data_IF_607800100151
#
_entry.id   IF_607800100151
#
_cell.length_a   1.000
_cell.length_b   1.000
_cell.length_c   1.000
_cell.angle_alpha   90.00
_cell.angle_beta   90.00
_cell.angle_gamma   90.00
#
_symmetry.space_group_name_H-M   'P 1'
#
loop_
_entity.id
_entity.type
_entity.pdbx_description
1 polymer ?
#
# COMPACT_ATOMS: atom_id res chain seq x y z
N UNK A 1 -11.90 16.82 -9.15
CA UNK A 1 -10.79 16.34 -9.94
C UNK A 1 -10.53 14.86 -9.96
N UNK A 2 -11.00 13.89 -11.07
CA UNK A 2 -10.79 12.36 -10.80
C UNK A 2 -9.25 11.65 -10.34
N UNK A 3 -9.59 11.09 -9.37
CA UNK A 3 -9.15 10.43 -8.45
C UNK A 3 -7.96 9.38 -9.52
N UNK A 4 -6.38 9.79 -9.49
CA UNK A 4 -5.79 8.70 -10.42
C UNK A 4 -5.90 7.34 -10.51
N UNK A 5 -6.30 6.74 -11.33
CA UNK A 5 -6.22 5.27 -11.29
C UNK A 5 -5.13 4.39 -10.85
N UNK A 6 -5.15 3.60 -9.82
CA UNK A 6 -3.96 2.73 -9.53
C UNK A 6 -3.44 1.32 -10.03
N UNK A 7 -2.03 0.92 -10.26
CA UNK A 7 -1.49 0.19 -10.47
C UNK A 7 -0.26 -0.03 -9.71
N UNK A 8 0.01 -1.75 -9.44
CA UNK A 8 0.76 -1.80 -8.59
C UNK A 8 1.55 -3.26 -9.27
N UNK A 9 2.34 -3.01 -9.53
CA UNK A 9 3.44 -4.56 -10.42
C UNK A 9 4.48 -4.97 -9.36
N UNK A 10 4.01 -5.61 -8.67
CA UNK A 10 4.86 -6.44 -7.28
C UNK A 10 6.09 -7.27 -7.98
N UNK A 11 6.57 -6.63 -8.54
CA UNK A 11 7.93 -7.84 -8.53
C UNK A 11 7.45 -8.42 -10.32
N UNK A 12 7.03 -8.07 -11.38
CA UNK A 12 6.31 -8.24 -12.37
C UNK A 12 7.58 -8.16 -13.34
N UNK A 13 8.06 -9.41 -12.93
CA UNK A 13 9.68 -9.40 -14.32
C UNK A 13 9.73 -9.40 -15.55
N UNK A 14 8.96 -10.07 -15.95
CA UNK A 14 8.37 -10.40 -17.47
C UNK A 14 6.92 -9.41 -18.44
N UNK A 15 7.57 -9.10 -19.07
CA UNK A 15 6.26 -8.55 -19.85
C UNK A 15 6.72 -7.53 -20.95
N UNK A 16 5.74 -8.07 -21.84
CA UNK A 16 5.84 -7.57 -23.39
C UNK A 16 6.08 -6.23 -23.63
N UNK A 17 6.77 -5.81 -24.80
CA UNK A 17 7.03 -4.43 -24.97
C UNK A 17 5.71 -3.48 -25.15
N UNK A 18 4.26 -4.36 -26.16
CA UNK A 18 3.05 -3.60 -26.09
C UNK A 18 3.02 -3.05 -24.79
N UNK A 19 2.73 -3.85 -23.65
CA UNK A 19 2.51 -4.19 -22.02
C UNK A 19 3.30 -3.06 -21.57
N UNK A 20 4.34 -2.48 -21.62
CA UNK A 20 5.39 -1.27 -21.17
C UNK A 20 4.93 -0.24 -22.28
N UNK A 21 5.01 -0.48 -22.94
CA UNK A 21 4.26 1.16 -23.57
C UNK A 21 2.97 1.68 -23.20
N UNK A 22 1.92 0.41 -23.22
CA UNK A 22 1.11 0.95 -22.83
C UNK A 22 0.77 1.52 -21.26
N UNK A 23 1.41 1.35 -20.38
CA UNK A 23 1.57 1.32 -19.25
C UNK A 23 2.60 2.80 -18.89
N UNK A 24 3.24 3.21 -19.96
CA UNK A 24 4.00 4.43 -19.66
C UNK A 24 2.86 5.44 -20.23
N UNK A 25 2.06 5.09 -21.12
CA UNK A 25 1.45 5.95 -22.22
C UNK A 25 -0.07 6.31 -20.93
N UNK A 26 -0.36 5.63 -19.64
CA UNK A 26 -0.83 6.00 -18.96
C UNK A 26 -0.37 6.61 -17.98
N UNK A 27 0.71 6.75 -17.91
CA UNK A 27 1.61 7.86 -16.41
C UNK A 27 0.87 9.13 -16.32
N UNK A 28 0.15 9.80 -16.78
CA UNK A 28 -0.63 10.62 -16.55
C UNK A 28 -1.99 10.75 -16.06
N UNK A 29 -2.41 10.07 -16.14
CA UNK A 29 -4.03 9.71 -15.52
C UNK A 29 -3.81 7.95 -14.28
N UNK A 30 -2.39 7.82 -14.28
CA UNK A 30 -2.45 6.58 -13.21
C UNK A 30 -1.02 6.71 -12.17
N UNK A 31 -1.46 6.10 -10.82
CA UNK A 31 -0.40 6.35 -10.03
C UNK A 31 0.20 4.64 -10.15
N UNK A 32 1.31 4.48 -10.58
CA UNK A 32 1.95 3.28 -10.65
C UNK A 32 3.20 2.99 -9.25
N UNK A 33 2.92 2.05 -9.11
CA UNK A 33 4.04 1.12 -8.21
C UNK A 33 4.36 0.13 -8.60
N UNK A 34 5.70 0.29 -8.70
CA UNK A 34 6.70 -0.84 -9.48
C UNK A 34 7.92 -1.21 -8.31
N UNK A 35 7.79 -2.37 -8.45
CA UNK A 35 9.37 -3.15 -7.00
C UNK A 35 10.21 -4.13 -8.12
N UNK A 36 11.15 -4.25 -7.67
CA UNK A 36 12.21 -5.14 -8.05
C UNK A 36 12.50 -4.81 -9.50
N UNK A 37 12.23 -6.26 -9.94
CA UNK A 37 12.77 -6.49 -11.32
C UNK A 37 11.84 -6.30 -12.46
N UNK A 38 10.66 -5.23 -11.79
CA UNK A 38 9.39 -5.20 -12.90
C UNK A 38 10.05 -4.76 -14.22
N UNK A 39 9.51 -5.41 -15.24
CA UNK A 39 9.76 -5.12 -16.70
C UNK A 39 11.04 -5.30 -17.41
N UNK A 40 11.92 -6.28 -16.65
CA UNK A 40 13.36 -6.24 -17.00
C UNK A 40 13.61 -7.60 -17.63
N UNK A 41 12.51 -8.08 -17.82
CA UNK A 41 12.73 -9.49 -18.78
C UNK A 41 11.34 -8.97 -19.83
N UNK A 42 11.34 -9.83 -20.82
CA UNK A 42 10.33 -9.80 -22.11
C UNK A 42 9.28 -10.86 -21.68
N UNK A 43 8.42 -11.29 -22.59
CA UNK A 43 7.33 -12.23 -22.69
C UNK A 43 7.77 -13.54 -22.54
N UNK A 44 8.88 -14.10 -23.26
CA UNK A 44 9.76 -15.05 -23.38
C UNK A 44 10.79 -15.06 -22.39
N UNK A 45 10.49 -14.31 -21.11
CA UNK A 45 11.58 -14.86 -19.64
C UNK A 45 12.82 -14.30 -20.38
N UNK A 46 13.10 -13.86 -21.30
CA UNK A 46 14.73 -13.67 -21.81
C UNK A 46 14.86 -11.55 -21.31
N UNK A 47 16.19 -11.59 -20.95
CA UNK A 47 16.95 -10.02 -20.08
C UNK A 47 16.63 -9.27 -21.56
N UNK A 48 15.74 -8.25 -20.98
CA UNK A 48 15.62 -7.25 -21.84
C UNK A 48 16.66 -6.44 -22.29
N UNK A 49 17.08 -5.29 -22.93
CA UNK A 49 17.70 -4.34 -22.92
C UNK A 49 17.46 -3.25 -21.75
N UNK A 50 18.06 -2.39 -20.95
CA UNK A 50 17.65 -1.79 -19.74
C UNK A 50 16.87 -0.47 -20.43
N UNK A 51 17.26 -0.43 -22.06
CA UNK A 51 16.83 0.74 -23.27
C UNK A 51 15.49 0.80 -22.98
N UNK A 52 14.93 -0.24 -22.83
CA UNK A 52 13.63 -0.65 -23.17
C UNK A 52 12.45 -0.73 -22.14
N UNK A 53 12.89 -1.06 -20.83
CA UNK A 53 12.52 -1.12 -19.53
C UNK A 53 11.83 0.24 -18.80
N UNK A 54 10.64 -0.16 -18.68
CA UNK A 54 9.89 0.46 -17.66
C UNK A 54 10.02 1.79 -16.90
N UNK A 55 11.34 1.24 -15.92
CA UNK A 55 12.10 2.24 -15.33
C UNK A 55 12.86 3.15 -16.20
N UNK A 56 13.74 2.87 -17.76
CA UNK A 56 14.01 3.46 -18.03
C UNK A 56 13.17 4.64 -18.55
N UNK A 57 12.37 4.40 -19.07
CA UNK A 57 11.08 5.58 -19.56
C UNK A 57 10.67 6.70 -18.34
N UNK A 58 10.83 6.03 -17.07
CA UNK A 58 10.36 7.22 -16.49
C UNK A 58 12.03 7.57 -15.49
N UNK A 59 12.84 7.88 -16.36
CA UNK A 59 14.84 8.48 -16.43
C UNK A 59 15.15 7.85 -14.71
N UNK A 60 15.46 6.44 -14.90
CA UNK A 60 15.92 5.96 -14.23
C UNK A 60 17.12 5.41 -15.96
N UNK A 61 18.30 5.26 -14.60
CA UNK A 61 19.75 4.90 -16.00
C UNK A 61 20.36 4.16 -15.53
N UNK A 62 20.02 2.84 -14.55
CA UNK A 62 21.08 1.82 -14.57
C UNK A 62 20.03 1.25 -12.96
N UNK A 63 19.82 -0.11 -12.95
CA UNK A 63 19.56 -0.88 -12.26
C UNK A 63 20.52 -2.45 -12.17
N UNK A 64 20.74 -2.70 -10.95
CA UNK A 64 21.46 -3.80 -10.77
C UNK A 64 21.54 -4.59 -9.45
N UNK A 65 21.55 -5.90 -9.26
CA UNK A 65 21.15 -6.44 -8.37
C UNK A 65 22.83 -5.91 -7.52
N UNK A 66 22.08 -6.29 -5.72
CA UNK A 66 23.22 -6.07 -4.83
C UNK A 66 22.45 -7.23 -3.74
N UNK A 67 23.95 -7.52 -3.24
CA UNK A 67 24.20 -8.52 -2.03
C UNK A 67 24.23 -7.73 -0.75
N UNK A 68 23.07 -7.98 -0.01
CA UNK A 68 22.64 -7.76 1.52
C UNK A 68 21.95 -8.64 2.29
N UNK A 69 22.43 -8.35 4.09
CA UNK A 69 22.38 -9.47 4.58
C UNK A 69 20.58 -8.71 5.26
N UNK A 70 19.73 -9.57 5.69
CA UNK A 70 18.29 -9.60 5.92
C UNK A 70 18.79 -8.93 7.12
N UNK A 71 19.55 -8.64 7.93
CA UNK A 71 19.87 -7.45 9.14
C UNK A 71 20.05 -5.82 8.73
N UNK A 72 20.32 -5.63 7.32
CA UNK A 72 20.54 -4.70 7.18
C UNK A 72 18.94 -3.54 7.31
N UNK A 73 19.49 -2.45 6.73
CA UNK A 73 18.27 -1.27 6.93
C UNK A 73 18.31 -0.06 5.92
N UNK A 74 16.97 0.66 4.93
CA UNK A 74 17.50 1.61 4.84
C UNK A 74 16.54 2.87 5.96
N UNK A 75 17.59 3.85 4.90
CA UNK A 75 17.04 5.01 6.11
C UNK A 75 16.66 5.57 5.21
N UNK A 76 14.88 6.15 5.72
CA UNK A 76 13.89 7.14 5.18
C UNK A 76 14.37 8.62 5.35
N UNK A 77 13.56 9.61 4.57
CA UNK A 77 14.18 10.84 4.21
C UNK A 77 13.04 11.58 5.39
N UNK A 78 13.99 12.69 6.04
CA UNK A 78 13.43 12.60 7.03
C UNK A 78 12.21 13.53 6.65
N UNK A 79 12.10 14.28 5.89
CA UNK A 79 10.56 14.96 5.44
C UNK A 79 9.33 13.76 5.25
N UNK A 80 9.62 12.47 5.17
CA UNK A 80 8.86 10.99 4.93
C UNK A 80 8.50 11.08 6.76
N UNK A 81 9.99 10.81 7.15
CA UNK A 81 9.19 10.74 9.20
C UNK A 81 8.28 11.49 9.40
N UNK A 82 8.47 12.85 9.09
CA UNK A 82 7.19 13.80 9.65
C UNK A 82 6.21 13.81 9.79
N UNK A 83 5.91 13.36 7.95
CA UNK A 83 4.77 13.16 7.96
C UNK A 83 3.74 11.90 8.12
N UNK A 84 4.71 10.32 8.32
CA UNK A 84 4.09 9.10 8.85
C UNK A 84 4.46 8.59 10.01
N UNK A 85 5.10 9.51 10.61
CA UNK A 85 5.90 8.69 11.96
C UNK A 85 5.92 7.22 12.04
N UNK A 86 6.93 7.51 11.39
CA UNK A 86 8.29 5.90 11.09
C UNK A 86 9.04 6.23 11.91
N UNK A 87 9.81 5.06 12.02
CA UNK A 87 11.36 5.04 12.02
C UNK A 87 12.05 5.52 10.90
N UNK A 88 13.50 5.99 11.59
CA UNK A 88 14.32 6.44 10.47
C UNK A 88 14.86 5.37 9.63
N UNK A 89 15.20 4.13 10.63
CA UNK A 89 16.24 3.17 9.62
C UNK A 89 15.30 2.16 9.82
N UNK A 90 14.94 1.40 8.62
CA UNK A 90 13.56 0.45 8.62
C UNK A 90 14.43 -0.54 7.79
N UNK A 91 14.10 -2.10 8.15
CA UNK A 91 14.76 -3.22 7.29
C UNK A 91 14.83 -3.04 5.87
N UNK A 92 15.83 -3.61 5.51
CA UNK A 92 15.72 -4.03 3.92
C UNK A 92 14.87 -4.62 3.28
N UNK A 93 14.55 -4.39 2.06
CA UNK A 93 13.69 -5.45 0.97
C UNK A 93 14.81 -6.65 0.70
N UNK A 94 13.84 -7.50 0.53
CA UNK A 94 14.35 -8.57 0.00
C UNK A 94 14.49 -8.60 -1.75
N UNK A 95 15.93 -8.67 -1.76
CA UNK A 95 16.08 -8.68 -3.14
C UNK A 95 16.63 -7.07 -3.99
N UNK A 96 17.34 -6.92 -2.73
CA UNK A 96 17.74 -5.00 -3.17
C UNK A 96 18.07 -5.23 -4.43
N UNK A 97 17.97 -3.84 -5.07
CA UNK A 97 18.93 -3.47 -6.30
C UNK A 97 19.15 -1.81 -6.00
N UNK A 98 20.56 -1.62 -6.54
CA UNK A 98 21.16 -0.66 -6.57
C UNK A 98 20.77 -0.01 -7.54
N UNK A 99 20.36 1.21 -7.69
CA UNK A 99 19.74 2.31 -8.66
C UNK A 99 20.22 3.48 -9.08
N UNK A 100 20.80 3.84 -9.56
CA UNK A 100 20.64 5.27 -10.52
C UNK A 100 20.29 5.77 -11.25
N UNK A 101 19.72 7.17 -10.72
CA UNK A 101 18.57 7.88 -11.74
C UNK A 101 19.12 9.48 -11.70
N UNK A 102 18.80 10.13 -12.66
CA UNK A 102 18.33 11.47 -12.49
C UNK A 102 17.18 12.53 -12.40
N UNK A 103 17.40 13.33 -11.55
CA UNK A 103 16.34 13.91 -11.12
C UNK A 103 15.33 13.33 -10.10
N UNK A 104 14.47 14.01 -9.94
CA UNK A 104 13.01 13.61 -9.14
C UNK A 104 13.04 13.25 -7.58
N UNK A 105 12.00 12.52 -6.86
CA UNK A 105 12.09 12.77 -5.22
C UNK A 105 12.65 11.56 -5.19
N UNK A 106 13.57 10.93 -4.09
CA UNK A 106 14.17 10.21 -3.25
C UNK A 106 12.92 9.93 -1.80
N UNK A 107 12.72 8.88 -1.10
CA UNK A 107 11.86 8.84 -0.05
C UNK A 107 12.85 7.96 0.96
N UNK A 108 13.69 6.52 0.33
CA UNK A 108 14.66 5.79 1.37
C UNK A 108 15.60 5.94 0.29
N UNK A 109 17.14 5.63 1.34
CA UNK A 109 18.57 5.38 0.68
C UNK A 109 18.66 3.94 1.21
N UNK A 110 19.57 3.35 0.70
CA UNK A 110 20.24 2.24 0.89
C UNK A 110 21.15 2.59 1.91
N UNK A 111 21.48 1.87 3.02
CA UNK A 111 23.10 2.16 3.79
C UNK A 111 23.97 1.40 2.71
N UNK A 112 25.08 1.75 3.11
CA UNK A 112 26.60 1.15 3.04
C UNK A 112 26.44 -0.24 3.94
N UNK A 113 27.11 -1.16 2.96
CA UNK A 113 27.51 -2.68 3.77
C UNK A 113 27.43 -2.78 4.91
N UNK A 114 26.83 -3.76 5.70
CA UNK A 114 27.08 -3.52 7.13
C UNK A 114 27.90 -5.01 7.31
N UNK A 115 29.00 -4.77 7.61
CA UNK A 115 30.15 -5.84 8.12
C UNK A 115 29.48 -6.98 9.21
N UNK A 116 29.12 -6.76 10.19
CA UNK A 116 28.00 -7.52 11.23
C UNK A 116 27.32 -7.23 11.51
N UNK A 117 26.21 -7.90 12.29
CA UNK A 117 24.74 -7.70 12.57
C UNK A 117 24.49 -6.67 14.00
N UNK A 118 26.01 -6.88 14.65
CA UNK A 118 26.22 -5.89 15.67
C UNK A 118 27.29 -4.56 15.66
N UNK A 119 27.91 -4.75 14.85
CA UNK A 119 28.25 -3.08 14.16
C UNK A 119 27.88 -1.45 13.74
N UNK A 120 28.73 -1.21 14.19
CA UNK A 120 27.96 0.45 13.91
C UNK A 120 27.05 0.63 12.62
N UNK A 121 26.17 1.44 12.88
CA UNK A 121 25.26 1.65 11.67
C UNK A 121 25.97 2.60 10.54
N UNK A 122 26.88 1.64 9.42
CA UNK A 122 27.31 2.03 8.17
C UNK A 122 26.89 3.90 7.47
N UNK A 123 27.40 4.38 6.89
CA UNK A 123 26.62 5.69 6.28
C UNK A 123 25.69 5.22 4.89
N UNK A 124 25.07 6.32 4.71
CA UNK A 124 24.15 6.50 3.60
C UNK A 124 24.64 6.14 2.61
N UNK A 125 24.38 5.66 1.57
CA UNK A 125 24.65 6.13 -0.20
C UNK A 125 23.71 6.65 -0.99
N UNK A 126 24.05 7.13 -2.04
CA UNK A 126 23.49 7.46 -2.72
C UNK A 126 22.51 6.59 -3.73
N UNK A 127 22.60 5.95 -3.19
CA UNK A 127 21.43 4.96 -4.47
C UNK A 127 20.18 4.69 -3.32
N UNK A 128 18.83 5.30 -4.39
CA UNK A 128 17.78 5.34 -3.50
C UNK A 128 17.23 3.89 -3.23
N UNK A 129 16.55 3.43 -2.32
CA UNK A 129 15.77 2.48 -2.48
C UNK A 129 14.19 2.28 -2.51
N UNK A 130 13.50 3.44 -2.37
CA UNK A 130 12.44 4.15 -2.74
C UNK A 130 12.47 5.76 -3.30
N UNK A 131 11.48 5.95 -4.11
CA UNK A 131 11.44 7.36 -5.15
C UNK A 131 10.37 7.24 -6.42
N UNK A 132 10.26 8.65 -6.79
CA UNK A 132 8.73 8.81 -7.08
C UNK A 132 9.54 9.82 -8.42
N UNK A 133 9.17 9.56 -9.80
CA UNK A 133 9.03 10.23 -10.62
C UNK A 133 7.66 10.49 -11.78
N UNK A 134 7.22 11.75 -11.44
CA UNK A 134 5.97 11.67 -11.56
C UNK A 134 5.03 11.20 -10.85
N UNK A 135 4.16 10.55 -11.76
CA UNK A 135 3.58 9.41 -11.36
C UNK A 135 3.47 8.05 -11.26
N UNK A 136 4.96 7.70 -11.33
CA UNK A 136 5.79 6.42 -11.09
C UNK A 136 6.70 6.57 -10.15
N UNK A 137 6.52 5.51 -8.74
CA UNK A 137 6.73 4.73 -7.42
C UNK A 137 7.69 3.93 -7.82
N UNK A 138 8.83 3.66 -7.66
CA UNK A 138 9.80 2.89 -7.67
C UNK A 138 10.51 2.60 -6.70
N UNK A 139 9.90 0.97 -6.02
CA UNK A 139 10.63 0.41 -4.77
C UNK A 139 11.78 -0.57 -5.34
N UNK A 140 13.13 -0.26 -5.29
CA UNK A 140 14.49 -0.77 -5.39
C UNK A 140 14.94 -1.69 -4.74
N UNK A 141 13.44 -2.99 -4.74
CA UNK A 141 13.96 -4.27 -4.23
C UNK A 141 12.40 -4.93 -4.04
N UNK A 142 12.21 -6.18 -3.84
CA UNK A 142 11.08 -7.22 -3.06
C UNK A 142 10.32 -6.51 -1.81
N UNK A 143 10.12 -5.36 -1.95
CA UNK A 143 9.30 -4.85 -0.35
C UNK A 143 7.53 -5.43 -0.24
N UNK A 144 6.93 -5.83 -1.34
CA UNK A 144 6.05 -6.81 -0.82
C UNK A 144 6.62 -8.00 -0.38
N UNK A 145 7.75 -8.96 -0.57
CA UNK A 145 7.93 -9.84 0.04
C UNK A 145 8.17 -9.66 1.27
N UNK A 146 8.80 -9.03 1.58
CA UNK A 146 9.86 -8.75 2.77
C UNK A 146 8.50 -8.52 3.98
N UNK A 147 7.68 -7.88 3.60
CA UNK A 147 6.18 -7.32 4.46
C UNK A 147 5.54 -8.90 4.32
N UNK A 148 5.22 -9.64 3.02
CA UNK A 148 4.95 -11.17 3.40
C UNK A 148 5.38 -11.65 4.12
N UNK A 149 6.55 -11.67 5.03
CA UNK A 149 7.75 -12.63 5.72
C UNK A 149 7.42 -12.25 7.13
N UNK A 150 7.69 -10.56 7.40
CA UNK A 150 7.90 -10.43 8.17
C UNK A 150 6.67 -9.17 9.16
N UNK A 151 5.85 -8.84 8.34
CA UNK A 151 4.71 -8.07 8.28
C UNK A 151 5.21 -6.93 8.96
N UNK A 152 6.45 -5.81 8.76
CA UNK A 152 6.98 -4.95 8.76
C UNK A 152 6.07 -3.53 9.01
N UNK A 153 5.26 -2.95 9.97
CA UNK A 153 4.19 -2.16 9.80
C UNK A 153 4.52 -1.15 9.32
N UNK A 154 6.10 -0.43 9.16
CA UNK A 154 6.33 0.63 8.12
C UNK A 154 6.34 0.63 7.47
N UNK A 155 6.62 -0.33 7.08
CA UNK A 155 6.46 -0.59 5.13
C UNK A 155 4.37 -0.99 5.09
N UNK A 156 3.85 -1.17 5.18
CA UNK A 156 2.58 -0.69 5.30
C UNK A 156 2.12 0.71 5.10
N UNK A 157 2.72 1.54 6.47
CA UNK A 157 2.32 2.92 6.67
C UNK A 157 2.83 3.70 5.23
N UNK A 158 4.22 3.18 4.76
CA UNK A 158 5.07 4.41 3.71
C UNK A 158 3.97 3.83 2.45
N UNK A 159 3.68 2.67 2.49
CA UNK A 159 3.33 2.25 1.08
C UNK A 159 1.06 3.32 1.09
N UNK A 160 0.98 3.10 2.21
CA UNK A 160 -0.40 4.12 2.53
C UNK A 160 0.00 5.07 1.91
N UNK A 161 0.89 6.01 2.52
CA UNK A 161 1.08 7.84 2.69
C UNK A 161 1.72 7.39 1.15
N UNK A 162 2.35 6.65 0.52
CA UNK A 162 3.61 6.74 -1.03
C UNK A 162 1.48 7.11 -2.15
N UNK A 163 0.97 5.54 -2.02
CA UNK A 163 -0.30 5.56 -2.76
C UNK A 163 -1.57 6.40 -2.51
N UNK A 164 -1.61 7.33 -1.64
CA UNK A 164 -2.54 8.04 -0.94
C UNK A 164 -3.71 7.00 -1.09
N UNK A 165 -3.71 5.95 0.25
CA UNK A 165 -4.87 4.82 -0.01
C UNK A 165 -5.82 5.44 0.92
N UNK A 166 -5.66 6.23 2.17
CA UNK A 166 -6.52 6.57 3.02
C UNK A 166 -7.31 7.25 2.57
N UNK A 167 -7.02 7.85 1.19
CA UNK A 167 -8.13 9.27 0.96
C UNK A 167 -9.62 8.48 0.71
N UNK A 168 -9.90 6.92 0.19
CA UNK A 168 -10.47 6.23 -0.37
C UNK A 168 -11.00 5.50 0.37
N UNK A 169 -9.90 4.92 1.61
CA UNK A 169 -10.36 3.87 2.32
C UNK A 169 -11.81 4.72 3.00
N UNK A 170 -12.30 2.60 3.63
CA UNK A 170 -13.19 2.88 4.77
C UNK A 170 -12.60 3.12 6.17
N UNK A 171 -12.62 3.65 6.68
CA UNK A 171 -11.90 3.83 8.30
C UNK A 171 -12.25 3.18 9.69
N UNK A 172 -11.63 2.87 10.06
CA UNK A 172 -12.34 1.90 11.36
C UNK A 172 -11.30 2.74 12.53
N UNK A 173 -12.37 3.06 13.62
CA UNK A 173 -11.60 3.54 14.73
C UNK A 173 -12.31 3.04 16.20
N UNK A 174 -11.53 2.07 17.12
CA UNK A 174 -10.16 2.39 16.96
C UNK A 174 -9.26 1.12 15.96
N UNK A 175 -8.50 1.21 15.84
CA UNK A 175 -7.58 0.08 15.16
C UNK A 175 -7.97 -1.56 15.81
N UNK A 176 -8.97 -1.99 15.06
CA UNK A 176 -9.38 -3.21 15.67
C UNK A 176 -8.54 -4.91 14.95
N UNK A 177 -7.78 -4.33 14.71
CA UNK A 177 -7.09 -5.34 14.18
C UNK A 177 -7.83 -5.81 12.77
N UNK A 178 -7.46 -7.16 12.52
CA UNK A 178 -7.59 -7.98 10.69
C UNK A 178 -9.40 -8.04 10.93
N UNK A 179 -9.73 -6.77 9.98
CA UNK A 179 -11.04 -7.12 9.29
C UNK A 179 -10.90 -6.88 8.25
N UNK A 180 -11.36 -7.28 7.19
CA UNK A 180 -11.51 -7.14 5.69
C UNK A 180 -13.06 -6.11 5.48
N UNK A 181 -12.94 -5.04 4.80
CA UNK A 181 -14.09 -4.30 4.01
C UNK A 181 -14.25 -4.30 2.94
N UNK A 182 -15.27 -4.87 2.51
CA UNK A 182 -15.77 -4.92 1.04
C UNK A 182 -16.92 -4.09 0.53
N UNK A 183 -16.45 -3.48 -0.14
CA UNK A 183 -17.51 -2.13 -0.82
C UNK A 183 -17.94 -2.40 -2.57
N UNK A 184 -19.78 -3.01 -2.17
CA UNK A 184 -20.22 -3.46 -3.46
C UNK A 184 -21.47 -1.92 -3.86
N UNK A 185 -21.32 -1.65 -5.01
CA UNK A 185 -22.81 -0.85 -5.57
C UNK A 185 -24.27 -1.62 -5.98
N UNK A 186 -25.21 -1.35 -5.62
CA UNK A 186 -26.61 -2.47 -6.11
C UNK A 186 -27.09 -1.07 -5.95
N UNK A 187 -27.54 -0.71 -7.41
CA UNK A 187 -28.50 0.71 -7.96
C UNK A 187 -27.88 2.10 -7.49
N UNK A 188 -28.42 2.26 -6.74
CA UNK A 188 -28.42 3.57 -5.79
C UNK A 188 -27.78 3.23 -4.71
N UNK A 189 -27.94 1.92 -3.88
CA UNK A 189 -27.40 1.84 -2.60
C UNK A 189 -26.03 1.38 -2.73
N UNK A 190 -25.32 1.72 -1.22
CA UNK A 190 -24.00 0.52 -1.42
C UNK A 190 -24.20 -0.58 -0.45
N UNK A 191 -23.38 -1.35 -0.31
CA UNK A 191 -23.01 -2.81 0.89
C UNK A 191 -22.09 -2.94 0.72
N UNK A 192 -21.70 -2.37 2.19
CA UNK A 192 -21.02 -2.57 2.95
C UNK A 192 -19.96 -4.27 4.00
N UNK A 193 -19.94 -5.43 3.00
CA UNK A 193 -19.56 -6.10 4.03
C UNK A 193 -18.03 -6.22 4.87
N UNK A 194 -18.33 -6.03 6.06
CA UNK A 194 -17.35 -6.77 6.82
C UNK A 194 -17.08 -7.81 7.43
N UNK A 195 -15.89 -8.22 7.48
CA UNK A 195 -15.35 -9.89 7.88
C UNK A 195 -14.25 -9.65 8.80
N UNK A 196 -14.36 -10.22 10.18
CA UNK A 196 -13.60 -10.49 11.25
C UNK A 196 -13.02 -11.25 11.25
N UNK A 197 -11.60 -11.11 11.56
CA UNK A 197 -10.54 -12.35 11.16
C UNK A 197 -9.90 -12.35 12.85
N UNK A 198 -10.25 -11.36 14.00
CA UNK A 198 -9.91 -11.25 15.03
C UNK A 198 -10.13 -12.28 15.71
N UNK A 199 -9.14 -13.81 15.71
CA UNK A 199 -9.56 -14.92 16.61
C UNK A 199 -8.51 -15.13 17.79
N UNK A 200 -8.29 -16.39 18.63
CA UNK A 200 -7.34 -16.34 19.70
C UNK A 200 -6.25 -16.54 19.32
N UNK A 201 -5.24 -16.55 20.31
CA UNK A 201 -3.87 -16.65 19.44
C UNK A 201 -3.32 -18.55 19.68
N UNK A 202 -4.51 -18.90 19.72
CA UNK A 202 -4.19 -20.68 19.44
C UNK A 202 -4.71 -20.97 18.16
N UNK A 203 -3.97 -22.50 17.59
CA UNK A 203 -4.13 -22.94 16.64
C UNK A 203 -4.89 -24.20 16.71
N UNK A 204 -5.89 -24.88 16.66
CA UNK A 204 -6.20 -24.24 15.54
C UNK A 204 -7.34 -23.14 16.24
N UNK A 205 -7.63 -21.83 15.31
CA UNK A 205 -8.96 -20.82 15.82
C UNK A 205 -10.20 -21.29 15.90
N UNK A 206 -10.59 -21.65 17.40
CA UNK A 206 -11.90 -21.89 17.61
C UNK A 206 -13.16 -20.71 18.20
N UNK A 207 -12.51 -19.85 18.21
CA UNK A 207 -13.43 -18.43 18.88
C UNK A 207 -12.73 -17.31 18.29
N UNK A 208 -13.97 -16.48 17.62
CA UNK A 208 -13.50 -15.35 17.18
C UNK A 208 -13.66 -14.35 18.22
N UNK A 209 -12.46 -13.37 18.68
CA UNK A 209 -12.52 -12.17 19.30
C UNK A 209 -13.72 -11.00 18.58
N UNK A 210 -14.63 -10.82 19.17
CA UNK A 210 -15.75 -10.10 18.90
C UNK A 210 -15.16 -8.37 19.46
N UNK A 211 -15.58 -7.30 18.08
CA UNK A 211 -15.40 -5.85 18.62
C UNK A 211 -16.40 -5.11 18.75
N UNK A 212 -16.50 -4.29 19.90
CA UNK A 212 -17.59 -3.59 20.33
C UNK A 212 -17.44 -1.93 19.26
N UNK A 213 -18.51 -0.86 19.22
CA UNK A 213 -18.06 0.50 19.35
C UNK A 213 -17.24 0.48 18.47
N UNK A 214 -17.58 0.18 17.37
CA UNK A 214 -16.41 0.49 16.11
C UNK A 214 -16.97 2.01 15.65
N UNK A 215 -16.20 2.48 14.97
CA UNK A 215 -16.45 4.11 14.39
C UNK A 215 -15.86 3.63 13.34
N UNK A 216 -16.69 3.58 11.98
CA UNK A 216 -16.81 3.31 10.43
C UNK A 216 -16.65 4.86 10.09
N UNK A 217 -16.12 4.70 9.20
CA UNK A 217 -15.86 6.39 8.25
C UNK A 217 -15.84 5.77 6.73
N UNK A 218 -16.98 6.47 6.04
CA UNK A 218 -17.23 5.99 4.53
C UNK A 218 -17.04 7.23 3.82
N UNK A 219 -16.02 7.00 2.53
CA UNK A 219 -15.63 8.13 1.90
C UNK A 219 -16.71 8.33 0.37
N UNK A 220 -18.11 8.81 1.49
CA UNK A 220 -19.59 9.12 0.15
C UNK A 220 -19.07 10.88 0.17
N UNK A 221 -19.63 11.01 -1.04
CA UNK A 221 -19.82 12.51 -1.36
C UNK A 221 -21.41 12.89 -1.11
N UNK A 222 -22.26 12.36 -1.22
CA UNK A 222 -23.73 12.06 -1.24
C UNK A 222 -24.05 11.76 0.35
N UNK A 223 -24.52 12.48 0.77
CA UNK A 223 -25.30 11.73 2.23
C UNK A 223 -26.53 11.10 2.01
N UNK A 224 -26.41 9.81 2.70
CA UNK A 224 -27.06 8.42 2.60
C UNK A 224 -29.09 8.92 3.44
N UNK A 225 -29.62 8.44 2.56
CA UNK A 225 -31.12 8.26 2.95
C UNK A 225 -31.24 7.26 4.46
N UNK A 226 -30.45 6.56 4.34
CA UNK A 226 -30.09 5.57 5.89
C UNK A 226 -29.32 4.53 5.54
N UNK A 227 -28.75 4.33 6.89
CA UNK A 227 -27.70 3.18 7.33
C UNK A 227 -28.27 1.90 8.17
N UNK A 228 -28.25 0.85 7.55
CA UNK A 228 -28.71 -0.50 8.34
C UNK A 228 -27.61 -1.23 8.38
N UNK A 229 -27.58 -2.04 9.93
CA UNK A 229 -27.10 -3.60 10.13
C UNK A 229 -27.98 -4.28 9.37
N UNK A 230 -27.56 -5.27 8.55
CA UNK A 230 -28.95 -6.31 7.97
C UNK A 230 -28.72 -7.48 9.38
N UNK A 231 -27.62 -7.88 9.70
CA UNK A 231 -28.17 -8.92 10.46
C UNK A 231 -28.78 -8.89 11.83
N UNK A 232 -28.31 -7.64 12.25
CA UNK A 232 -29.12 -6.91 13.57
C UNK A 232 -30.68 -6.51 13.17
N UNK A 233 -31.13 -6.05 12.05
CA UNK A 233 -32.13 -5.52 11.24
C UNK A 233 -32.34 -4.07 11.94
N UNK A 234 -30.91 -3.38 12.36
CA UNK A 234 -31.33 -1.73 13.03
C UNK A 234 -30.78 -0.97 12.00
N UNK A 235 -31.49 -0.02 12.55
CA UNK A 235 -30.82 1.41 11.90
C UNK A 235 -29.48 2.31 12.45
N UNK A 236 -28.54 2.49 12.30
CA UNK A 236 -27.62 2.97 12.48
C UNK A 236 -28.02 5.06 12.45
N UNK A 237 -27.92 5.49 13.33
CA UNK A 237 -27.06 7.39 13.35
C UNK A 237 -26.10 7.34 12.69
N UNK A 238 -26.13 7.71 11.82
CA UNK A 238 -24.72 8.95 11.51
C UNK A 238 -24.95 10.04 11.09
N UNK A 239 -23.31 10.68 10.56
CA UNK A 239 -23.44 12.16 10.67
C UNK A 239 -22.05 12.29 9.91
N UNK A 240 -21.97 13.65 8.85
CA UNK A 240 -20.76 14.24 8.52
C UNK A 240 -19.63 14.43 9.61
N UNK A 241 -18.70 14.14 9.19
CA UNK A 241 -17.34 14.24 10.27
C UNK A 241 -16.65 15.44 9.38
N UNK A 242 -15.68 16.46 10.29
CA UNK A 242 -14.90 17.60 9.92
C UNK A 242 -14.09 16.93 8.53
N UNK A 243 -14.14 16.08 8.29
CA UNK A 243 -13.03 15.83 6.23
C UNK A 243 -14.00 15.12 5.32
N UNK A 244 -15.51 15.40 5.30
CA UNK A 244 -16.92 15.33 4.72
C UNK A 244 -16.90 13.81 4.71
N UNK A 245 -16.40 12.86 5.38
CA UNK A 245 -17.25 11.70 5.37
C UNK A 245 -18.08 11.03 6.41
N UNK A 246 -18.99 10.16 6.03
CA UNK A 246 -20.16 9.74 6.75
C UNK A 246 -19.50 8.63 8.16
N UNK A 247 -20.18 9.39 8.77
CA UNK A 247 -19.60 8.78 10.21
C UNK A 247 -20.66 7.99 10.98
N UNK A 248 -20.52 6.45 10.97
CA UNK A 248 -21.30 5.50 12.03
C UNK A 248 -20.87 4.85 12.89
N UNK A 249 -21.53 4.38 14.25
CA UNK A 249 -21.01 3.37 15.11
C UNK A 249 -21.89 2.14 14.98
N UNK A 250 -20.63 0.57 14.45
CA UNK A 250 -21.27 -0.16 14.61
C UNK A 250 -21.31 -1.06 15.95
N UNK A 251 -22.39 -1.16 16.59
CA UNK A 251 -22.23 -1.72 18.23
C UNK A 251 -21.83 -2.77 18.04
N UNK A 252 -21.61 -3.96 17.39
CA UNK A 252 -20.58 -5.15 17.56
C UNK A 252 -20.14 -5.89 16.20
N UNK A 253 -19.01 -5.94 16.25
CA UNK A 253 -18.86 -6.73 14.65
C UNK A 253 -18.55 -8.15 15.36
N UNK A 254 -19.46 -9.29 15.28
CA UNK A 254 -19.04 -10.74 15.28
C UNK A 254 -18.16 -11.31 14.17
N UNK A 255 -18.99 -12.41 13.84
CA UNK A 255 -17.90 -13.25 12.53
C UNK A 255 -17.81 -11.92 11.32
N UNK A 256 -18.87 -11.33 11.02
CA UNK A 256 -18.98 -10.97 10.53
C UNK A 256 -20.20 -10.20 10.15
N UNK A 257 -20.56 -8.52 9.37
CA UNK A 257 -21.68 -7.87 9.28
C UNK A 257 -21.92 -7.48 7.85
N UNK A 258 -23.12 -6.69 7.34
CA UNK A 258 -23.52 -6.28 6.25
C UNK A 258 -24.41 -5.10 6.43
N UNK A 259 -23.65 -3.89 5.80
CA UNK A 259 -23.94 -2.80 6.14
C UNK A 259 -24.91 -1.89 4.84
N UNK A 260 -25.81 -1.90 5.37
CA UNK A 260 -26.54 -1.18 3.99
C UNK A 260 -26.50 0.39 3.80
N UNK A 261 -26.23 1.11 3.05
CA UNK A 261 -25.93 2.40 2.94
C UNK A 261 -27.04 2.93 1.60
N UNK A 262 -28.01 3.02 1.84
CA UNK A 262 -29.32 3.97 0.71
C UNK A 262 -29.13 4.92 0.17
N UNK A 263 -29.30 5.20 -1.58
CA UNK A 263 -29.07 6.50 -2.46
C UNK A 263 -28.13 7.29 -2.35
N UNK A 264 -27.09 6.75 -1.93
CA UNK A 264 -25.61 7.24 -2.34
C UNK A 264 -24.69 7.49 -3.59
N UNK A 265 -25.32 6.47 -4.46
CA UNK A 265 -25.23 6.83 -6.17
C UNK A 265 -26.09 7.73 -6.92
#
# INVERSE_FOLDING_TARGET
EDIPSKLILPNVGSMSERTVNTIYESRNKTLILASGETSLFNEWGERRDFSQSLQRKFGYDRISPIVRDRWEHIKIDEKVLERVNLQELIPIPEAPLKVSSTGGKNYAYYMEKMENRYDRIPPVTDHPAISRRGNFIYLAGCFGIRYWNDRIPEYRKLLNYLMNLQENAVLMEPDIGPVEAIIRRRGRDLILHLINYNGEMNRPIEKILERENIKIKLPLIKEPAKIKELRRNSVLKFRRDGNGRIEFTLPRLSHYEIILVEDVF
#
